data_IF_036211608847
#
_entry.id   IF_036211608847
#
_cell.length_a   1.000
_cell.length_b   1.000
_cell.length_c   1.000
_cell.angle_alpha   90.00
_cell.angle_beta   90.00
_cell.angle_gamma   90.00
#
_symmetry.space_group_name_H-M   'P 1'
#
loop_
_entity.id
_entity.type
_entity.pdbx_description
1 polymer ?
#
# COMPACT_ATOMS: atom_id res chain seq x y z
N UNK A 1 5.67 26.57 -31.19
CA UNK A 1 5.68 25.33 -30.72
C UNK A 1 5.11 24.92 -29.81
N UNK A 2 4.19 24.17 -29.84
CA UNK A 2 3.64 23.68 -28.38
C UNK A 2 4.56 23.07 -27.53
N UNK A 3 4.98 23.14 -26.28
CA UNK A 3 5.82 22.62 -25.24
C UNK A 3 5.63 21.37 -25.17
N UNK A 4 6.64 19.86 -25.89
CA UNK A 4 6.58 18.73 -25.32
C UNK A 4 6.15 18.31 -23.92
N UNK A 5 5.13 17.65 -23.95
CA UNK A 5 4.98 17.29 -22.53
C UNK A 5 6.01 16.20 -22.29
N UNK A 6 6.98 16.93 -21.92
CA UNK A 6 8.11 15.49 -21.58
C UNK A 6 8.65 16.02 -20.02
N UNK A 7 9.02 14.59 -19.18
CA UNK A 7 9.71 15.01 -17.44
C UNK A 7 8.32 14.56 -17.00
N UNK A 8 9.35 15.08 -15.59
CA UNK A 8 8.27 15.06 -14.02
C UNK A 8 7.12 15.92 -13.78
N UNK A 9 6.52 16.27 -14.52
CA UNK A 9 5.79 17.11 -14.33
C UNK A 9 4.33 16.94 -14.44
N UNK A 10 3.21 18.01 -14.24
CA UNK A 10 1.82 18.12 -13.75
C UNK A 10 1.42 16.63 -13.11
N UNK A 11 0.14 16.12 -13.34
CA UNK A 11 0.01 14.70 -12.84
C UNK A 11 1.35 13.91 -12.07
N UNK A 12 2.30 14.14 -12.85
CA UNK A 12 3.74 13.08 -11.92
C UNK A 12 3.81 13.78 -11.10
N UNK A 13 3.84 14.45 -10.49
CA UNK A 13 4.32 15.29 -9.47
C UNK A 13 3.55 14.77 -7.89
N UNK A 14 1.85 14.69 -8.19
CA UNK A 14 1.29 14.34 -7.55
C UNK A 14 1.11 12.38 -7.14
N UNK A 15 2.11 11.96 -7.58
CA UNK A 15 2.69 10.51 -7.83
C UNK A 15 3.57 10.43 -7.25
N UNK A 16 4.96 11.17 -6.98
CA UNK A 16 5.83 11.63 -6.48
C UNK A 16 5.71 11.80 -4.86
N UNK A 17 5.17 12.72 -5.05
CA UNK A 17 4.44 13.65 -3.27
C UNK A 17 3.67 12.29 -3.03
N UNK A 18 3.35 11.22 -3.30
CA UNK A 18 2.36 10.06 -2.76
C UNK A 18 3.25 8.60 -2.29
N UNK A 19 4.42 8.48 -3.45
CA UNK A 19 4.83 7.79 -3.53
C UNK A 19 6.07 7.97 -1.61
N UNK A 20 6.77 9.69 -1.79
CA UNK A 20 7.40 9.73 -0.54
C UNK A 20 6.63 9.57 0.95
N UNK A 21 4.82 10.07 1.02
CA UNK A 21 4.25 10.02 2.05
C UNK A 21 3.90 8.61 1.93
N UNK A 22 4.17 7.65 1.19
CA UNK A 22 3.47 6.32 1.43
C UNK A 22 4.87 5.53 2.51
N UNK A 23 6.08 6.08 1.84
CA UNK A 23 7.30 5.43 2.16
C UNK A 23 7.39 5.68 3.83
N UNK A 24 6.90 7.22 4.14
CA UNK A 24 6.87 7.71 5.53
C UNK A 24 6.00 6.60 6.02
N UNK A 25 4.80 6.37 5.84
CA UNK A 25 3.73 5.81 6.83
C UNK A 25 4.30 4.49 6.61
N UNK A 26 4.92 3.76 5.41
CA UNK A 26 5.19 2.14 5.90
C UNK A 26 6.56 2.14 6.66
N UNK A 27 7.80 3.43 7.27
CA UNK A 27 8.04 3.32 8.02
C UNK A 27 7.51 3.67 9.31
N UNK A 28 6.53 4.44 9.61
CA UNK A 28 5.75 4.63 10.51
C UNK A 28 5.36 3.20 11.11
N UNK A 29 4.89 2.66 9.88
CA UNK A 29 4.26 1.35 10.50
C UNK A 29 4.74 -0.24 10.90
N UNK A 30 6.12 -0.07 10.16
CA UNK A 30 6.74 -0.87 10.51
C UNK A 30 7.68 -0.38 12.32
N UNK A 31 7.66 0.50 12.24
CA UNK A 31 8.33 1.39 14.04
C UNK A 31 7.49 0.57 14.72
N UNK A 32 6.21 1.37 14.25
CA UNK A 32 5.52 1.37 15.93
C UNK A 32 4.41 -0.02 15.94
N UNK A 33 4.31 -0.74 14.71
CA UNK A 33 3.36 -1.69 14.85
C UNK A 33 4.15 -2.98 14.51
N UNK A 34 4.39 -3.11 13.13
CA UNK A 34 5.53 -4.07 12.67
C UNK A 34 6.40 -4.71 13.88
N UNK A 35 7.33 -4.10 13.92
CA UNK A 35 8.55 -4.29 14.69
C UNK A 35 7.64 -4.36 16.50
N UNK A 36 7.21 -4.09 17.28
CA UNK A 36 6.74 -4.01 18.60
C UNK A 36 5.73 -5.41 18.43
N UNK A 37 4.85 -5.79 17.58
CA UNK A 37 4.29 -7.13 17.08
C UNK A 37 4.69 -8.47 17.59
N UNK A 38 6.24 -8.22 17.19
CA UNK A 38 6.78 -9.55 17.58
C UNK A 38 7.74 -9.29 18.67
N UNK A 39 7.50 -8.49 19.58
CA UNK A 39 7.85 -8.30 20.97
C UNK A 39 7.30 -9.98 21.76
N UNK A 40 8.06 -10.33 22.69
CA UNK A 40 7.46 -11.44 23.42
C UNK A 40 6.02 -11.67 23.92
N UNK A 41 6.40 -9.90 24.86
CA UNK A 41 4.86 -9.88 25.44
C UNK A 41 4.00 -9.41 24.52
N UNK A 42 3.53 -8.93 23.45
CA UNK A 42 2.73 -8.79 22.61
C UNK A 42 2.53 -9.79 21.85
N UNK A 43 3.46 -10.88 21.14
CA UNK A 43 2.86 -11.99 21.13
C UNK A 43 2.70 -12.90 21.62
N UNK A 44 2.98 -12.97 22.51
CA UNK A 44 1.67 -14.35 23.76
C UNK A 44 0.86 -12.99 24.10
N UNK A 45 0.30 -12.41 24.09
CA UNK A 45 -0.80 -11.48 24.47
C UNK A 45 -2.00 -11.85 23.06
N UNK A 46 -1.32 -12.05 22.13
CA UNK A 46 -2.33 -12.42 20.85
C UNK A 46 -1.82 -13.65 20.36
N UNK A 47 -0.78 -14.54 20.63
CA UNK A 47 -1.05 -15.80 19.90
C UNK A 47 -1.03 -17.03 21.14
N UNK A 48 -0.98 -16.51 22.28
CA UNK A 48 -1.29 -17.78 23.82
C UNK A 48 -2.79 -18.02 23.79
N UNK A 49 -3.03 -19.28 23.67
CA UNK A 49 -4.40 -19.37 24.02
C UNK A 49 -5.00 -19.27 25.30
N UNK A 50 -4.07 -18.71 26.03
CA UNK A 50 -4.46 -18.24 27.39
C UNK A 50 -4.75 -17.02 27.74
N UNK A 51 -4.44 -16.03 26.84
CA UNK A 51 -4.76 -14.91 26.50
C UNK A 51 -6.01 -14.62 26.43
N UNK A 52 -6.90 -13.28 26.95
CA UNK A 52 -8.26 -13.24 27.07
C UNK A 52 -8.57 -12.53 25.34
N UNK A 53 -7.19 -11.94 24.39
CA UNK A 53 -7.07 -11.79 23.17
C UNK A 53 -6.96 -12.40 22.42
N UNK A 54 -6.83 -13.69 22.51
CA UNK A 54 -6.65 -14.88 21.60
C UNK A 54 -7.57 -15.08 20.42
N UNK A 55 -7.08 -14.93 19.15
CA UNK A 55 -7.43 -15.37 18.14
C UNK A 55 -6.67 -16.16 17.35
N UNK A 56 -7.43 -17.32 16.40
CA UNK A 56 -6.54 -18.49 15.61
C UNK A 56 -6.22 -18.09 14.83
N UNK A 57 -6.50 -16.66 13.97
CA UNK A 57 -5.97 -15.60 13.05
C UNK A 57 -4.86 -14.98 13.35
N UNK A 58 -4.95 -14.21 14.57
CA UNK A 58 -3.31 -13.15 14.93
C UNK A 58 -2.22 -13.76 14.17
N UNK A 59 -2.17 -14.67 14.65
CA UNK A 59 -0.48 -15.36 14.32
C UNK A 59 -0.42 -14.98 12.89
N UNK A 60 -1.44 -15.64 11.77
CA UNK A 60 -1.05 -15.85 10.39
C UNK A 60 -1.13 -14.08 9.89
N UNK A 61 -2.14 -13.18 10.47
CA UNK A 61 -2.02 -11.38 10.34
C UNK A 61 -0.97 -11.45 10.70
N UNK A 62 -0.51 -11.03 11.62
CA UNK A 62 0.70 -10.79 11.90
C UNK A 62 1.99 -10.79 10.99
N UNK A 63 2.02 -12.14 10.76
CA UNK A 63 3.46 -12.59 9.71
C UNK A 63 2.93 -11.88 8.11
N UNK A 64 1.67 -11.79 7.90
CA UNK A 64 1.24 -11.72 6.60
C UNK A 64 1.02 -10.19 6.42
N UNK A 65 1.34 -8.90 7.27
CA UNK A 65 1.19 -7.55 7.39
C UNK A 65 3.04 -7.45 7.61
N UNK A 66 3.66 -8.18 8.18
CA UNK A 66 5.24 -8.13 8.49
C UNK A 66 5.66 -8.04 6.79
N UNK A 67 5.48 -9.16 6.15
CA UNK A 67 5.82 -9.83 5.21
C UNK A 67 5.32 -8.90 3.92
N UNK A 68 3.89 -7.90 4.05
CA UNK A 68 3.29 -7.26 2.87
C UNK A 68 4.04 -5.38 3.49
N UNK A 69 4.11 -5.14 4.83
CA UNK A 69 4.90 -3.88 4.98
C UNK A 69 6.43 -4.19 4.09
N UNK A 70 7.21 -4.92 4.65
CA UNK A 70 8.46 -5.04 4.08
C UNK A 70 8.52 -4.79 2.53
N UNK A 71 7.66 -5.84 2.31
CA UNK A 71 7.50 -5.91 0.57
C UNK A 71 7.12 -4.76 -0.08
N UNK A 72 5.97 -4.21 0.05
CA UNK A 72 5.38 -2.48 0.01
C UNK A 72 6.38 -1.42 0.19
N UNK A 73 7.20 -1.48 1.23
CA UNK A 73 8.53 -0.54 1.21
C UNK A 73 9.27 -0.64 0.19
N UNK A 74 9.91 -1.99 0.30
CA UNK A 74 11.06 -2.29 -0.78
C UNK A 74 10.50 -1.76 -2.27
N UNK A 75 9.07 -2.30 -2.52
CA UNK A 75 8.30 -1.93 -3.48
C UNK A 75 8.48 -0.57 -4.14
N UNK A 76 8.27 0.44 -3.52
CA UNK A 76 7.58 2.29 -3.22
C UNK A 76 9.69 2.30 -3.74
N UNK A 77 10.47 1.89 -2.96
CA UNK A 77 11.70 2.30 -3.58
C UNK A 77 11.89 2.20 -5.01
N UNK A 78 11.67 1.08 -4.95
CA UNK A 78 12.01 0.17 -6.50
C UNK A 78 10.98 1.27 -7.25
N UNK A 79 9.69 1.64 -6.97
CA UNK A 79 9.13 2.89 -8.11
C UNK A 79 9.74 3.68 -8.23
N UNK A 80 10.03 4.25 -6.74
CA UNK A 80 10.82 5.91 -6.68
C UNK A 80 11.72 5.97 -7.53
N UNK A 81 12.92 4.68 -7.29
CA UNK A 81 13.84 4.73 -8.14
C UNK A 81 13.83 4.45 -9.81
N UNK A 82 13.07 3.68 -10.20
CA UNK A 82 12.01 3.80 -12.06
C UNK A 82 11.51 4.92 -12.67
N UNK A 83 11.15 5.79 -11.39
CA UNK A 83 10.60 7.03 -11.45
C UNK A 83 11.53 7.93 -11.90
N UNK A 84 12.66 8.27 -10.92
CA UNK A 84 13.95 9.16 -11.69
C UNK A 84 14.90 8.73 -12.43
N UNK A 85 15.18 7.29 -12.94
CA UNK A 85 15.69 6.84 -13.90
C UNK A 85 14.63 7.14 -15.33
N UNK A 86 13.87 7.22 -15.13
CA UNK A 86 12.60 7.41 -16.02
C UNK A 86 12.49 6.36 -17.14
N UNK A 87 12.17 5.14 -16.20
CA UNK A 87 12.23 3.57 -16.77
C UNK A 87 11.06 3.57 -17.58
N UNK A 88 10.79 2.52 -18.17
CA UNK A 88 9.89 2.18 -19.54
C UNK A 88 8.86 1.21 -18.24
N UNK A 89 9.50 0.57 -16.95
CA UNK A 89 8.96 -0.13 -16.63
C UNK A 89 8.29 0.88 -15.62
N UNK A 90 8.64 1.59 -15.15
CA UNK A 90 7.80 3.12 -14.27
C UNK A 90 5.99 2.46 -14.03
N UNK A 91 5.62 2.65 -15.28
CA UNK A 91 4.25 2.73 -15.66
C UNK A 91 3.69 1.60 -15.45
N UNK A 92 4.53 0.44 -15.39
CA UNK A 92 3.34 -0.99 -15.48
C UNK A 92 4.15 -1.28 -13.80
N UNK A 93 5.06 -1.24 -13.26
CA UNK A 93 5.02 -1.29 -11.46
C UNK A 93 3.98 -0.62 -11.05
N UNK A 94 3.49 1.07 -11.29
CA UNK A 94 2.74 1.86 -10.80
C UNK A 94 1.25 1.13 -10.81
N UNK A 95 0.71 0.26 -12.52
CA UNK A 95 0.02 -0.27 -12.02
C UNK A 95 0.05 -1.29 -11.05
N UNK A 96 0.70 -2.24 -11.19
CA UNK A 96 0.79 -3.73 -10.16
C UNK A 96 1.09 -2.42 -8.91
N UNK A 97 1.31 -2.01 -8.70
CA UNK A 97 1.45 -1.18 -7.55
C UNK A 97 0.09 -0.81 -6.90
N UNK A 98 -0.48 0.02 -7.38
CA UNK A 98 -2.09 0.20 -6.75
C UNK A 98 -3.29 -1.16 -6.54
N UNK A 99 -2.70 -1.72 -7.60
CA UNK A 99 -3.69 -3.02 -7.96
C UNK A 99 -3.03 -4.26 -6.55
N UNK A 100 -1.88 -4.49 -6.40
CA UNK A 100 -1.39 -5.09 -5.11
C UNK A 100 -1.81 -4.24 -4.20
N UNK A 101 -1.79 -3.18 -3.62
CA UNK A 101 -2.28 -2.40 -2.84
C UNK A 101 -3.88 -2.32 -2.39
N UNK A 102 -4.69 -2.85 -3.34
CA UNK A 102 -6.26 -2.81 -3.32
C UNK A 102 -6.16 -4.44 -2.45
N UNK A 103 -5.46 -5.12 -3.69
CA UNK A 103 -5.54 -6.73 -2.78
C UNK A 103 -5.18 -6.77 -1.44
N UNK A 104 -4.18 -6.03 -1.29
CA UNK A 104 -3.69 -6.28 0.30
C UNK A 104 -4.86 -5.23 1.03
N UNK A 105 -5.84 -4.31 0.92
CA UNK A 105 -6.74 -3.54 1.62
C UNK A 105 -7.81 -4.27 1.76
N UNK A 106 -8.33 -5.50 0.81
CA UNK A 106 -9.54 -6.36 0.73
C UNK A 106 -8.84 -7.68 1.77
N UNK A 107 -7.68 -8.05 1.78
CA UNK A 107 -7.51 -9.12 2.47
C UNK A 107 -7.33 -8.40 3.86
N UNK A 108 -6.83 -7.28 4.39
CA UNK A 108 -6.91 -7.33 5.60
C UNK A 108 -8.07 -6.85 6.05
N UNK A 109 -8.94 -5.80 5.22
CA UNK A 109 -10.50 -6.11 5.49
C UNK A 109 -11.29 -6.99 6.08
N UNK A 110 -10.34 -8.28 5.12
CA UNK A 110 -11.60 -9.43 5.54
C UNK A 110 -10.89 -10.45 6.46
N UNK A 111 -9.47 -9.80 7.04
CA UNK A 111 -8.99 -10.56 8.39
C UNK A 111 -9.50 -9.72 9.39
N UNK A 112 -9.82 -8.19 9.37
CA UNK A 112 -9.94 -7.50 10.88
C UNK A 112 -11.86 -7.84 10.95
N UNK A 113 -12.40 -8.35 10.08
CA UNK A 113 -13.95 -8.43 10.42
C UNK A 113 -14.23 -9.96 10.33
N UNK A 114 -12.59 -10.72 10.27
CA UNK A 114 -13.13 -11.99 11.13
C UNK A 114 -12.17 -12.06 12.63
N UNK A 115 -11.72 -11.23 13.04
CA UNK A 115 -10.71 -11.11 14.25
C UNK A 115 -11.61 -10.40 14.79
N UNK A 116 -12.49 -9.01 14.55
CA UNK A 116 -13.12 -8.76 15.44
C UNK A 116 -14.48 -8.71 16.05
N UNK A 117 -14.68 -8.27 17.01
CA UNK A 117 -16.04 -8.86 17.84
C UNK A 117 -16.77 -7.28 17.76
N UNK A 118 -16.61 -6.39 17.66
CA UNK A 118 -17.39 -5.56 17.68
C UNK A 118 -17.36 -4.91 16.46
N UNK A 119 -18.21 -5.38 15.42
CA UNK A 119 -18.64 -5.41 14.09
C UNK A 119 -18.89 -4.22 13.22
N UNK A 120 -19.12 -3.08 14.06
CA UNK A 120 -19.90 -1.71 13.56
C UNK A 120 -18.89 -0.83 13.24
N UNK A 121 -18.06 -0.32 14.48
CA UNK A 121 -17.19 0.68 14.36
C UNK A 121 -15.85 0.15 13.35
N UNK A 122 -15.42 -1.02 13.40
CA UNK A 122 -14.57 -1.38 12.17
C UNK A 122 -15.28 -1.44 10.75
N UNK A 123 -16.20 -1.53 10.80
CA UNK A 123 -17.12 -1.66 9.63
C UNK A 123 -16.75 -0.67 8.89
N UNK A 124 -17.10 0.61 9.37
CA UNK A 124 -17.35 2.05 8.81
C UNK A 124 -15.70 2.48 8.12
N UNK A 125 -15.06 2.43 9.33
CA UNK A 125 -13.60 2.25 9.13
C UNK A 125 -13.03 1.71 7.73
N UNK A 126 -13.16 0.50 7.96
CA UNK A 126 -12.55 -0.27 6.74
C UNK A 126 -13.18 -0.31 5.39
N UNK A 127 -14.32 -0.13 5.60
CA UNK A 127 -15.10 -0.31 4.18
C UNK A 127 -14.74 1.50 3.71
N UNK A 128 -14.78 2.17 4.31
CA UNK A 128 -13.98 3.49 3.97
C UNK A 128 -12.56 3.53 3.50
N UNK A 129 -12.00 3.05 3.60
CA UNK A 129 -10.80 2.59 3.33
C UNK A 129 -10.86 1.86 1.78
N UNK A 130 -10.96 0.83 1.96
CA UNK A 130 -11.31 0.15 0.76
C UNK A 130 -11.75 0.40 -0.56
N UNK A 131 -13.39 1.54 -0.05
CA UNK A 131 -13.75 2.23 -1.20
C UNK A 131 -12.61 3.54 -1.85
N UNK A 132 -11.48 4.12 -0.72
CA UNK A 132 -10.75 4.69 -1.48
C UNK A 132 -9.87 4.48 -2.02
N UNK A 133 -9.52 3.08 -1.99
CA UNK A 133 -8.63 2.10 -2.74
C UNK A 133 -8.99 1.71 -3.88
N UNK A 134 -10.54 1.94 -4.32
CA UNK A 134 -11.00 1.70 -5.55
C UNK A 134 -10.68 2.66 -6.16
N UNK A 135 -11.44 4.23 -5.92
CA UNK A 135 -11.19 5.35 -6.38
C UNK A 135 -10.11 6.08 -6.72
N UNK A 136 -8.80 5.35 -5.83
CA UNK A 136 -7.60 5.84 -6.14
C UNK A 136 -6.84 4.96 -7.49
N UNK A 137 -7.08 3.54 -7.64
CA UNK A 137 -7.05 2.82 -8.95
C UNK A 137 -7.55 3.28 -10.03
N UNK A 138 -9.05 3.74 -9.85
CA UNK A 138 -10.33 4.10 -11.02
C UNK A 138 -9.49 5.84 -11.44
N UNK A 139 -8.69 5.85 -10.71
CA UNK A 139 -7.71 7.52 -11.04
C UNK A 139 -6.82 6.80 -12.04
N UNK A 140 -5.55 6.30 -11.25
CA UNK A 140 -4.79 6.32 -11.51
C UNK A 140 -4.40 5.64 -12.39
N UNK A 141 -4.67 4.19 -12.83
CA UNK A 141 -4.34 3.19 -13.68
C UNK A 141 -4.64 3.91 -14.88
N UNK A 142 -5.99 4.25 -15.38
CA UNK A 142 -6.26 4.39 -16.29
C UNK A 142 -4.89 6.13 -16.93
N UNK A 143 -4.61 6.80 -15.76
CA UNK A 143 -3.31 7.89 -16.28
C UNK A 143 -2.35 7.00 -16.61
N UNK A 144 -1.84 5.75 -16.19
CA UNK A 144 -0.61 5.62 -16.70
C UNK A 144 -1.01 4.71 -17.53
N UNK A 145 -2.10 4.26 -17.98
CA UNK A 145 -2.59 3.47 -19.14
C UNK A 145 -2.37 4.52 -20.43
N UNK A 146 -2.72 5.66 -20.28
CA UNK A 146 -3.50 6.35 -21.46
C UNK A 146 -2.39 7.87 -21.40
N UNK A 147 -2.12 8.43 -20.48
CA UNK A 147 -1.16 9.71 -20.62
C UNK A 147 -0.52 9.64 -21.54
N UNK A 148 -0.46 11.07 -22.45
CA UNK A 148 0.45 11.22 -23.42
C UNK A 148 1.65 11.36 -22.84
N UNK A 149 1.55 12.49 -21.33
CA UNK A 149 2.87 12.36 -20.69
C UNK A 149 3.57 11.20 -20.20
N UNK A 150 3.04 10.44 -19.78
CA UNK A 150 3.45 9.26 -18.94
C UNK A 150 4.24 8.43 -20.29
N UNK A 151 3.86 8.13 -21.17
CA UNK A 151 4.06 7.48 -22.51
C UNK A 151 5.68 8.42 -22.99
N UNK A 152 5.35 10.33 -23.37
CA UNK A 152 6.74 10.88 -23.61
C UNK A 152 8.22 10.75 -22.43
N UNK A 153 7.44 10.27 -20.89
CA UNK A 153 8.47 10.49 -20.10
C UNK A 153 8.96 9.35 -19.97
N UNK A 154 8.74 8.14 -20.29
CA UNK A 154 9.13 6.97 -19.64
C UNK A 154 9.50 6.06 -20.90
N UNK A 155 8.50 5.83 -22.22
CA UNK A 155 8.38 5.30 -23.36
C UNK A 155 9.13 5.26 -24.35
N UNK A 156 10.09 6.66 -24.78
CA UNK A 156 10.53 7.30 -25.61
C UNK A 156 11.81 6.24 -25.38
#
# INVERSE_FOLDING_TARGET
MKPELSGLGGWLILIQIGLYLTLIQLVIQIVQFTIPSFDSEMWDALTSKEADFYHALWKPTILLEAVFNLGMFAFTVICLAMMYMRNRLFPKLMIVYYSVSLLIGIVDYALVQAISTDMELDLDNSLRDTFRGVVTCAIWIPYFLRSKRVAHTFVR
#
